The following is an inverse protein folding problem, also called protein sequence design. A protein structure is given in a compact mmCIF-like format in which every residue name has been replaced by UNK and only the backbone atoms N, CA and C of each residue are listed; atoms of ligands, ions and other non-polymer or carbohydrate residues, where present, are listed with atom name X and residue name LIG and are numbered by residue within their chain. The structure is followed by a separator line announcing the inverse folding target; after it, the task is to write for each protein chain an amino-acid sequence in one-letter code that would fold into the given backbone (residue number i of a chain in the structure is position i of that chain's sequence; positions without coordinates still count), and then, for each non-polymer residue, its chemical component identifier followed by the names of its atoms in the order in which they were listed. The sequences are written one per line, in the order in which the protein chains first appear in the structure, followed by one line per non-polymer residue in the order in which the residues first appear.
data_IF_475786245046
#
_entry.id   IF_475786245046
#
_cell.length_a   1.000
_cell.length_b   1.000
_cell.length_c   1.000
_cell.angle_alpha   90.00
_cell.angle_beta   90.00
_cell.angle_gamma   90.00
#
_symmetry.space_group_name_H-M   'P 1'
#
loop_
_entity.id
_entity.type
_entity.pdbx_description
1 polymer ?
#
# COMPACT_ATOMS: atom_id res chain seq x y z
N UNK A 1 25.34 -3.71 1.90
CA UNK A 1 25.16 -2.79 0.56
C UNK A 1 24.07 -2.58 -0.65
N UNK A 2 23.03 -2.95 0.12
CA UNK A 2 21.43 -2.46 0.11
C UNK A 2 20.81 -1.40 0.35
N UNK A 3 21.76 -1.49 1.96
CA UNK A 3 21.52 0.06 2.73
C UNK A 3 21.85 1.26 2.56
N UNK A 4 22.82 1.03 1.38
CA UNK A 4 23.58 2.33 0.86
C UNK A 4 23.25 2.63 -0.76
N UNK A 5 22.55 1.95 -1.32
CA UNK A 5 21.74 2.04 -2.49
C UNK A 5 20.15 2.72 -1.82
N UNK A 6 19.79 2.26 -1.57
CA UNK A 6 17.94 2.62 -0.41
C UNK A 6 18.45 4.00 -0.01
N UNK A 7 19.83 4.40 0.79
CA UNK A 7 20.29 5.70 1.12
C UNK A 7 19.84 6.94 0.32
N UNK A 8 20.25 6.88 -1.19
CA UNK A 8 19.89 7.81 -2.16
C UNK A 8 18.76 7.91 -2.42
N UNK A 9 18.00 7.15 -2.82
CA UNK A 9 16.63 6.93 -3.27
C UNK A 9 15.42 7.29 -2.38
N UNK A 10 14.89 8.80 -3.17
CA UNK A 10 14.38 10.10 -2.44
C UNK A 10 13.11 9.29 -2.01
N UNK A 11 12.23 8.01 -3.05
CA UNK A 11 11.20 7.42 -2.69
C UNK A 11 11.59 6.73 -1.07
N UNK A 12 13.07 6.18 -1.26
CA UNK A 12 12.90 5.24 0.41
C UNK A 12 13.01 6.04 1.61
N UNK A 13 13.70 7.16 1.06
CA UNK A 13 13.92 8.56 2.29
C UNK A 13 12.27 8.66 3.02
N UNK A 14 11.60 9.33 2.18
CA UNK A 14 10.27 9.58 2.48
C UNK A 14 9.19 8.47 3.10
N UNK A 15 8.99 6.83 2.72
CA UNK A 15 8.75 5.92 3.85
C UNK A 15 9.35 5.95 4.92
N UNK A 16 10.10 6.43 5.82
CA UNK A 16 10.82 6.61 6.78
C UNK A 16 9.37 6.53 8.24
N UNK A 17 7.80 6.74 7.68
CA UNK A 17 6.96 6.34 8.92
C UNK A 17 7.06 5.08 9.24
N UNK A 18 7.40 4.00 9.15
CA UNK A 18 7.84 2.78 9.40
C UNK A 18 9.14 2.32 9.62
N UNK A 19 9.83 1.59 10.60
CA UNK A 19 11.24 0.97 11.03
C UNK A 19 11.76 0.30 9.73
N UNK A 20 10.36 -0.17 9.44
CA UNK A 20 10.56 -1.25 8.12
C UNK A 20 10.52 -0.57 6.90
N UNK A 21 10.57 0.80 6.50
CA UNK A 21 9.93 1.50 5.47
C UNK A 21 11.16 1.46 4.01
N UNK A 22 12.09 1.40 4.48
CA UNK A 22 13.46 0.99 3.58
C UNK A 22 13.03 -0.32 2.78
N UNK A 23 12.70 -1.50 3.78
CA UNK A 23 12.63 -2.54 3.42
C UNK A 23 11.67 -2.59 2.47
N UNK A 24 10.72 -2.02 2.46
CA UNK A 24 8.80 -2.24 1.94
C UNK A 24 9.10 -1.34 0.93
N UNK A 25 9.80 -0.20 0.68
CA UNK A 25 10.23 0.52 -0.75
C UNK A 25 11.02 -0.19 -1.66
N UNK A 26 12.33 -0.57 -0.72
CA UNK A 26 12.84 -1.55 -2.28
C UNK A 26 12.33 -2.69 -2.74
N UNK A 27 11.57 -3.49 -1.73
CA UNK A 27 11.13 -4.36 -2.20
C UNK A 27 8.99 -4.26 -3.09
N UNK A 28 9.40 -3.04 -2.68
CA UNK A 28 8.15 -2.47 -4.03
C UNK A 28 9.02 -1.86 -5.10
N UNK A 29 9.97 -1.57 -5.52
CA UNK A 29 10.42 -1.05 -6.17
C UNK A 29 10.85 -1.93 -7.35
N UNK A 30 11.46 -3.24 -6.13
CA UNK A 30 12.12 -4.58 -7.01
C UNK A 30 11.01 -5.37 -7.96
N UNK A 31 9.51 -5.14 -7.09
CA UNK A 31 8.51 -5.89 -7.26
C UNK A 31 7.58 -5.37 -8.76
N UNK A 32 7.69 -4.27 -8.81
CA UNK A 32 6.82 -2.92 -9.68
C UNK A 32 7.74 -3.01 -10.91
N UNK A 33 9.44 -2.89 -10.79
CA UNK A 33 10.09 -2.46 -11.47
C UNK A 33 10.39 -1.28 -12.33
N UNK A 34 9.30 -0.78 -13.08
CA UNK A 34 9.25 0.65 -13.50
C UNK A 34 7.39 0.80 -13.40
N UNK A 35 7.65 2.04 -12.92
CA UNK A 35 5.90 2.44 -12.57
C UNK A 35 5.42 2.86 -14.03
N UNK A 36 5.41 3.05 -15.25
CA UNK A 36 5.11 3.28 -16.09
C UNK A 36 4.43 2.17 -16.57
N UNK A 37 4.64 1.00 -16.38
CA UNK A 37 3.85 -0.05 -16.15
C UNK A 37 2.42 -0.23 -16.23
N UNK A 38 2.05 0.42 -15.03
CA UNK A 38 0.43 0.86 -14.92
C UNK A 38 0.11 1.55 -15.17
N UNK A 39 -1.20 1.60 -16.00
CA UNK A 39 -1.80 2.94 -16.40
C UNK A 39 -2.70 3.89 -15.26
N UNK A 40 -3.48 2.89 -14.33
CA UNK A 40 -3.83 3.61 -13.12
C UNK A 40 -3.01 3.18 -11.88
N UNK A 41 -3.21 4.20 -10.99
CA UNK A 41 -2.40 3.77 -9.67
C UNK A 41 -2.74 2.74 -8.80
N UNK A 42 -3.76 2.72 -8.92
CA UNK A 42 -4.74 1.71 -8.04
C UNK A 42 -4.40 0.02 -8.69
N UNK A 43 -4.31 -0.16 -9.57
CA UNK A 43 -3.58 -1.06 -10.52
C UNK A 43 -2.34 -1.85 -9.77
N UNK A 44 -1.45 -1.11 -9.47
CA UNK A 44 -0.98 -1.82 -8.21
C UNK A 44 -1.13 -2.29 -6.84
N UNK A 45 -2.26 -2.06 -6.36
CA UNK A 45 -2.67 -2.73 -5.30
C UNK A 45 -3.54 -4.09 -6.45
N UNK A 46 -3.55 -4.63 -7.29
CA UNK A 46 -4.23 -5.64 -7.60
C UNK A 46 -2.86 -6.23 -8.34
N UNK A 47 -1.98 -5.65 -8.47
CA UNK A 47 -0.82 -6.47 -8.53
C UNK A 47 -0.10 -7.07 -7.65
N UNK A 48 -0.25 -6.41 -6.50
CA UNK A 48 0.41 -7.13 -5.09
C UNK A 48 -0.66 -8.08 -4.57
N UNK A 49 -1.57 -8.52 -5.45
CA UNK A 49 -2.84 -8.98 -5.05
C UNK A 49 -4.06 -9.04 -3.75
N UNK A 50 -3.49 -7.63 -3.13
CA UNK A 50 -4.52 -7.03 -1.92
C UNK A 50 -6.01 -6.49 -2.37
N UNK A 51 -6.37 -6.72 -3.70
CA UNK A 51 -7.84 -6.81 -4.16
C UNK A 51 -8.34 -8.02 -3.86
N UNK A 52 -10.02 -8.30 -3.74
CA UNK A 52 -10.72 -9.00 -3.84
C UNK A 52 -10.37 -10.24 -4.78
N UNK A 53 -10.95 -11.53 -3.93
CA UNK A 53 -10.75 -12.54 -5.71
C UNK A 53 -12.03 -12.36 -5.95
N UNK A 54 -12.73 -12.06 -7.03
CA UNK A 54 -13.87 -12.28 -7.36
C UNK A 54 -14.48 -13.87 -8.01
N UNK A 55 -15.32 -14.23 -7.66
CA UNK A 55 -15.83 -15.59 -8.26
C UNK A 55 -17.02 -15.03 -8.95
N UNK A 56 -16.87 -15.18 -10.66
CA UNK A 56 -18.90 -14.86 -11.07
C UNK A 56 -18.74 -15.94 -11.76
N UNK A 57 -19.80 -16.85 -11.96
CA UNK A 57 -20.31 -17.37 -12.95
C UNK A 57 -22.11 -16.53 -12.61
N UNK A 58 -22.18 -17.25 -14.62
CA UNK A 58 -23.76 -16.17 -14.50
C UNK A 58 -24.65 -15.76 -13.58
N UNK A 59 -25.29 -17.18 -12.46
CA UNK A 59 -26.27 -16.94 -11.48
C UNK A 59 -25.35 -16.31 -10.09
N UNK A 60 -24.33 -16.51 -9.88
CA UNK A 60 -23.20 -16.23 -8.59
C UNK A 60 -21.99 -15.37 -8.79
N UNK A 61 -22.74 -14.23 -7.64
CA UNK A 61 -21.56 -13.10 -7.45
C UNK A 61 -21.10 -12.82 -6.32
N UNK A 62 -19.97 -13.52 -6.20
CA UNK A 62 -19.48 -13.62 -4.82
C UNK A 62 -18.18 -13.41 -4.40
N UNK A 63 -17.78 -12.29 -3.51
CA UNK A 63 -16.69 -11.76 -3.34
C UNK A 63 -15.54 -12.56 -2.33
N UNK A 64 -14.98 -13.01 -2.38
CA UNK A 64 -13.98 -14.18 -1.43
C UNK A 64 -12.57 -13.13 -0.50
N UNK A 65 -11.35 -13.81 -0.09
CA UNK A 65 -10.39 -13.25 0.33
C UNK A 65 -9.60 -12.40 -1.10
N UNK A 66 -8.88 -12.07 -0.14
CA UNK A 66 -7.56 -11.12 -0.99
C UNK A 66 -7.04 -12.14 -2.35
N UNK A 67 -6.65 -11.59 -3.82
CA UNK A 67 -6.07 -12.50 -4.61
C UNK A 67 -4.83 -13.66 -3.99
N UNK A 68 -3.95 -12.52 -3.08
CA UNK A 68 -2.53 -13.20 -2.79
C UNK A 68 -1.73 -13.41 -4.26
N UNK A 69 -2.35 -13.09 -5.45
CA UNK A 69 -1.35 -12.64 -6.66
C UNK A 69 -0.17 -11.80 -6.29
N UNK A 70 0.82 -11.93 -7.50
CA UNK A 70 2.07 -11.07 -7.33
C UNK A 70 3.09 -11.83 -6.04
N UNK A 71 4.09 -10.75 -5.79
CA UNK A 71 5.26 -10.84 -5.00
C UNK A 71 4.43 -10.88 -3.34
N UNK A 72 4.94 -12.62 -2.94
CA UNK A 72 4.32 -12.81 -1.29
C UNK A 72 5.14 -11.82 -0.51
N UNK A 73 6.40 -11.31 -0.48
CA UNK A 73 7.36 -10.63 0.82
C UNK A 73 6.78 -8.91 0.36
N UNK A 74 6.54 -8.61 -0.21
CA UNK A 74 6.19 -6.79 -0.82
C UNK A 74 4.62 -7.08 -0.67
N UNK A 75 3.88 -7.75 -0.54
CA UNK A 75 2.69 -7.69 0.20
C UNK A 75 2.71 -8.09 1.80
N UNK A 76 3.73 -8.76 2.03
CA UNK A 76 3.77 -8.95 3.46
C UNK A 76 4.34 -7.62 4.34
N UNK A 77 5.68 -6.95 3.42
CA UNK A 77 5.94 -6.07 4.10
C UNK A 77 4.83 -4.51 4.31
N UNK A 78 4.01 -4.86 2.95
CA UNK A 78 3.62 -3.35 3.12
C UNK A 78 1.89 -3.23 4.09
N UNK A 79 1.41 -4.94 4.31
CA UNK A 79 0.35 -5.16 5.07
C UNK A 79 1.36 -4.82 6.73
N UNK A 80 2.82 -5.42 7.10
CA UNK A 80 3.08 -4.84 7.97
C UNK A 80 3.26 -3.42 8.21
N UNK A 81 3.78 -2.98 7.09
CA UNK A 81 3.49 -1.43 7.03
C UNK A 81 2.37 -0.39 7.84
N UNK A 82 1.67 -1.09 7.26
CA UNK A 82 0.20 -0.45 6.77
C UNK A 82 -0.44 -0.95 8.83
N UNK A 83 -0.05 -1.70 9.37
CA UNK A 83 -0.35 -2.44 10.50
C UNK A 83 0.38 -1.62 11.80
N UNK A 84 1.65 -0.87 11.77
CA UNK A 84 2.70 -0.74 11.82
C UNK A 84 2.18 1.35 12.00
N UNK A 85 1.25 1.63 10.82
CA UNK A 85 1.25 3.45 10.84
C UNK A 85 -0.24 2.91 11.83
N UNK A 86 -0.86 2.06 11.14
CA UNK A 86 -2.06 2.51 12.29
C UNK A 86 -2.28 1.77 13.57
N UNK A 87 -0.99 1.40 14.33
CA UNK A 87 -0.52 1.13 15.87
C UNK A 87 -0.06 2.39 16.34
N UNK A 88 1.10 2.75 15.44
CA UNK A 88 2.00 3.79 16.02
C UNK A 88 1.45 4.83 15.75
N UNK A 89 0.88 5.35 14.60
CA UNK A 89 0.84 6.80 14.12
C UNK A 89 -0.89 7.53 14.06
N UNK A 90 -1.68 6.71 14.69
CA UNK A 90 -3.43 6.11 14.87
C UNK A 90 -3.86 7.64 14.85
N UNK A 91 -3.58 8.82 15.52
CA UNK A 91 -4.67 10.05 15.59
C UNK A 91 -3.43 11.00 14.62
N UNK A 92 -2.64 10.97 14.20
CA UNK A 92 -1.73 12.30 13.75
C UNK A 92 -1.40 12.20 12.27
N UNK A 93 -2.22 11.37 11.68
CA UNK A 93 -2.14 11.29 10.06
C UNK A 93 -3.27 10.69 9.23
N UNK A 94 -3.40 11.82 7.80
CA UNK A 94 -5.13 11.58 7.36
C UNK A 94 -5.53 10.38 7.00
N UNK A 95 -4.15 9.42 6.83
CA UNK A 95 -4.47 7.93 6.34
C UNK A 95 -4.79 7.10 7.67
N UNK A 96 -4.58 7.49 8.82
CA UNK A 96 -4.79 6.84 9.95
C UNK A 96 -5.94 6.79 10.57
N UNK A 97 -6.54 8.29 10.50
CA UNK A 97 -8.07 9.31 10.87
C UNK A 97 -9.13 7.60 9.66
N UNK A 98 -8.93 8.23 8.46
CA UNK A 98 -9.47 7.64 7.50
C UNK A 98 -9.76 5.78 8.02
N UNK A 99 -8.86 5.31 8.14
CA UNK A 99 -8.51 3.99 8.98
C UNK A 99 -9.54 3.79 10.11
N UNK A 100 -8.71 4.03 10.89
CA UNK A 100 -10.00 4.35 11.92
C UNK A 100 -11.46 4.81 11.78
N UNK A 101 -12.20 5.57 10.99
CA UNK A 101 -13.23 5.56 10.84
C UNK A 101 -13.74 4.19 9.72
N UNK A 102 -12.97 3.43 8.94
CA UNK A 102 -13.33 1.88 8.51
C UNK A 102 -13.39 1.15 9.59
N UNK A 103 -12.72 0.88 10.38
CA UNK A 103 -12.75 0.20 11.59
C UNK A 103 -13.99 0.20 11.83
N UNK A 104 -14.58 1.22 12.11
CA UNK A 104 -15.77 1.19 12.23
C UNK A 104 -17.30 -0.18 11.68
N UNK A 105 -16.58 0.38 10.50
CA UNK A 105 -17.37 -0.16 9.75
C UNK A 105 -17.09 -1.94 8.84
N UNK A 106 -15.74 -2.29 9.21
CA UNK A 106 -15.51 -3.83 8.96
C UNK A 106 -14.18 -4.02 10.07
N UNK A 107 -14.40 -5.56 9.70
CA UNK A 107 -12.95 -6.13 10.47
C UNK A 107 -11.81 -6.08 10.72
N UNK A 108 -10.92 -5.57 11.32
CA UNK A 108 -9.68 -5.07 11.30
C UNK A 108 -8.69 -5.65 10.42
N UNK A 109 -8.69 -6.82 10.40
CA UNK A 109 -7.47 -7.43 9.59
C UNK A 109 -8.10 -6.77 7.97
N UNK A 110 -9.14 -6.37 7.61
CA UNK A 110 -9.74 -6.09 6.53
C UNK A 110 -9.36 -4.38 6.31
N UNK A 111 -9.55 -3.83 7.56
CA UNK A 111 -8.79 -2.42 7.20
C UNK A 111 -7.48 -2.49 6.74
N UNK A 112 -6.30 -3.07 7.78
CA UNK A 112 -5.18 -3.07 7.54
C UNK A 112 -4.74 -3.22 6.25
N UNK A 113 -5.46 -4.54 4.85
CA UNK A 113 -5.64 -4.53 3.80
C UNK A 113 -6.05 -3.53 3.03
N UNK A 114 -7.18 -2.88 3.44
CA UNK A 114 -7.39 -1.77 2.73
C UNK A 114 -6.59 -0.58 3.03
N UNK A 115 -5.70 -0.21 4.19
CA UNK A 115 -5.06 0.53 3.79
C UNK A 115 -3.60 0.71 3.34
N UNK A 116 -2.90 -0.84 3.79
CA UNK A 116 -2.11 -1.62 2.54
C UNK A 116 -2.12 -1.37 0.95
N UNK A 117 -3.51 -1.67 0.62
CA UNK A 117 -3.93 -0.89 -0.84
C UNK A 117 -3.63 0.25 -0.95
N UNK A 118 -4.19 1.50 -0.07
CA UNK A 118 -4.19 2.54 -0.09
C UNK A 118 -2.72 3.23 0.08
N UNK A 119 -1.60 2.65 0.36
CA UNK A 119 -0.59 2.79 0.75
C UNK A 119 0.21 2.57 -0.37
N UNK A 120 0.07 1.13 -1.41
CA UNK A 120 0.27 1.10 -2.66
C UNK A 120 0.06 1.96 -3.91
N UNK A 121 -1.13 2.45 -3.50
CA UNK A 121 -1.38 3.31 -4.89
C UNK A 121 -0.79 4.48 -4.41
N UNK A 122 -0.40 4.82 -2.93
CA UNK A 122 0.26 6.02 -2.66
C UNK A 122 1.63 6.11 -3.15
N UNK A 123 2.13 5.05 -3.10
CA UNK A 123 3.70 5.15 -3.38
C UNK A 123 3.87 4.99 -4.93
N UNK A 124 2.87 4.08 -5.76
CA UNK A 124 3.21 4.47 -7.14
C UNK A 124 2.85 5.93 -7.49
N UNK A 125 1.71 6.28 -6.51
CA UNK A 125 1.47 8.28 -7.33
C UNK A 125 2.24 8.61 -7.16
N UNK A 126 3.47 8.83 -5.92
CA UNK A 126 4.64 9.34 -5.73
C UNK A 126 5.75 9.23 -6.81
N UNK A 127 5.99 8.21 -7.06
CA UNK A 127 6.78 7.59 -7.94
C UNK A 127 6.48 7.67 -9.73
N UNK A 128 5.28 8.13 -9.77
CA UNK A 128 4.97 8.70 -10.66
C UNK A 128 4.86 9.79 -10.95
N UNK A 129 4.78 10.64 -10.16
CA UNK A 129 4.91 12.76 -10.14
C UNK A 129 5.99 12.84 -10.05
N UNK A 130 6.94 12.14 -8.95
CA UNK A 130 7.99 12.61 -8.14
C UNK A 130 7.61 14.14 -7.38
N UNK A 131 6.38 13.90 -7.38
CA UNK A 131 5.25 15.14 -5.93
C UNK A 131 5.52 14.68 -4.59
N UNK A 132 5.99 15.15 -3.52
CA UNK A 132 6.18 14.57 -2.86
C UNK A 132 4.91 14.44 -2.26
N UNK A 133 4.03 13.45 -1.53
CA UNK A 133 2.98 13.75 -0.36
C UNK A 133 3.03 14.37 0.67
N UNK A 134 2.73 15.92 0.66
CA UNK A 134 2.29 16.37 1.61
C UNK A 134 0.88 15.87 2.86
N UNK A 135 1.56 15.74 3.61
CA UNK A 135 0.56 14.91 5.24
C UNK A 135 -0.64 16.21 5.11
N UNK A 136 -0.84 17.13 4.27
CA UNK A 136 -2.13 17.98 4.34
C UNK A 136 -3.35 17.66 3.09
N UNK A 137 -2.36 16.47 1.87
CA UNK A 137 -3.46 16.08 0.82
C UNK A 137 -4.35 15.24 0.72
N UNK A 138 -5.60 15.56 0.75
CA UNK A 138 -7.07 14.63 1.24
C UNK A 138 -6.62 13.07 -0.09
N UNK A 139 -6.72 12.29 1.13
CA UNK A 139 -6.73 10.86 -0.05
C UNK A 139 -7.41 11.15 -0.85
N UNK A 140 -7.31 11.09 -2.44
CA UNK A 140 -7.93 10.93 -3.68
C UNK A 140 -8.30 9.75 -3.79
N UNK A 141 -9.99 10.03 -4.07
CA UNK A 141 -11.15 9.39 -3.77
C UNK A 141 -10.85 8.56 -5.33
#
# INVERSE_FOLDING_TARGET
MLEKLARNDLFVRYYNLSRGGVLTALSFKTSIDAPSRFRRVSDAGAFLGLTPKKYQSGEVDRNGGISKQGNRMTRTLVYEAASCLLTRYGTDISLAIWTNELRHRMGYKKVIVALARKLTTLMLSMWKSEIFYNERFKAVN
#
